data_IF_454117096078
#
_entry.id   IF_454117096078
#
_cell.length_a   1.000
_cell.length_b   1.000
_cell.length_c   1.000
_cell.angle_alpha   90.00
_cell.angle_beta   90.00
_cell.angle_gamma   90.00
#
_symmetry.space_group_name_H-M   'P 1'
#
loop_
_entity.id
_entity.type
_entity.pdbx_description
1 polymer ?
#
# COMPACT_ATOMS: atom_id res chain seq x y z
N UNK A 1 14.42 19.79 -4.34
CA UNK A 1 13.21 20.02 -4.42
C UNK A 1 13.50 18.24 -4.08
N UNK A 2 13.48 17.02 -5.20
CA UNK A 2 13.12 15.51 -5.11
C UNK A 2 14.09 15.27 -3.72
N UNK A 3 14.97 15.48 -3.25
CA UNK A 3 15.97 14.65 -2.05
C UNK A 3 15.09 15.59 -0.86
N UNK A 4 14.34 16.72 -0.48
CA UNK A 4 13.42 17.34 0.16
C UNK A 4 12.29 16.32 0.22
N UNK A 5 11.48 15.56 -0.42
CA UNK A 5 10.97 14.78 -0.99
C UNK A 5 11.06 13.46 -0.65
N UNK A 6 11.77 13.47 -0.77
CA UNK A 6 12.94 11.80 -0.56
C UNK A 6 12.69 11.98 1.85
N UNK A 7 12.95 13.38 1.96
CA UNK A 7 13.09 13.35 3.04
C UNK A 7 12.14 13.59 4.02
N UNK A 8 11.09 13.77 3.58
CA UNK A 8 9.69 14.10 3.71
C UNK A 8 8.79 12.78 4.38
N UNK A 9 9.18 11.65 2.79
CA UNK A 9 8.45 10.51 3.21
C UNK A 9 9.67 9.45 4.04
N UNK A 10 10.85 9.90 3.82
CA UNK A 10 11.91 9.01 4.77
C UNK A 10 11.49 8.64 6.34
N UNK A 11 11.40 7.72 6.72
CA UNK A 11 11.09 7.91 8.38
C UNK A 11 12.20 7.94 9.39
N UNK A 12 12.51 8.67 10.26
CA UNK A 12 13.77 8.74 11.12
C UNK A 12 14.14 6.65 11.54
N UNK A 13 15.54 7.36 10.84
CA UNK A 13 16.50 6.15 10.67
C UNK A 13 16.04 5.27 9.48
N UNK A 14 15.51 5.62 8.61
CA UNK A 14 15.58 5.21 7.70
C UNK A 14 16.79 5.41 6.75
N UNK A 15 17.13 4.40 5.31
CA UNK A 15 17.94 4.11 4.47
C UNK A 15 17.68 5.06 3.15
N UNK A 16 18.20 5.87 2.70
CA UNK A 16 18.36 5.85 1.19
C UNK A 16 19.56 5.63 0.33
N UNK A 17 19.29 4.95 -0.53
CA UNK A 17 20.37 4.27 -1.34
C UNK A 17 20.43 5.11 -2.73
N UNK A 18 21.50 5.74 -3.14
CA UNK A 18 22.01 6.26 -4.55
C UNK A 18 23.11 4.95 -5.46
N UNK A 19 21.64 4.71 -6.50
CA UNK A 19 23.18 4.01 -7.09
C UNK A 19 23.35 4.94 -8.40
N UNK A 20 23.93 4.80 -9.09
CA UNK A 20 24.65 5.40 -10.40
C UNK A 20 25.40 6.41 -10.35
N UNK A 21 25.53 7.12 -11.49
CA UNK A 21 26.08 8.76 -11.13
C UNK A 21 25.26 9.57 -10.33
N UNK A 22 26.10 10.31 -9.66
CA UNK A 22 27.49 10.01 -9.61
C UNK A 22 28.87 9.41 -9.25
N UNK A 23 27.93 8.27 -8.16
CA UNK A 23 28.62 7.65 -7.56
C UNK A 23 29.87 6.55 -7.85
N UNK A 24 30.91 6.68 -7.66
CA UNK A 24 31.86 6.00 -8.75
C UNK A 24 32.21 6.66 -9.60
N UNK A 25 31.94 8.37 -10.10
CA UNK A 25 32.80 8.82 -11.21
C UNK A 25 34.24 8.46 -11.19
N UNK A 26 35.11 8.77 -10.48
CA UNK A 26 36.45 8.19 -10.71
C UNK A 26 36.97 6.78 -11.68
N UNK A 27 36.10 6.03 -11.90
CA UNK A 27 35.79 4.95 -12.81
C UNK A 27 35.11 4.80 -13.75
N UNK A 28 33.70 5.84 -13.69
CA UNK A 28 33.08 5.46 -14.96
C UNK A 28 32.96 6.95 -15.86
N UNK A 29 33.94 7.77 -15.33
CA UNK A 29 33.55 9.09 -16.01
C UNK A 29 33.30 9.28 -17.60
N UNK A 30 34.43 8.54 -18.12
CA UNK A 30 34.29 8.38 -19.53
C UNK A 30 33.07 7.82 -20.15
N UNK A 31 32.84 6.69 -19.95
CA UNK A 31 31.54 6.38 -20.30
C UNK A 31 30.41 6.66 -19.64
N UNK A 32 30.20 7.50 -19.15
CA UNK A 32 29.35 8.70 -18.89
C UNK A 32 29.15 10.20 -19.74
N UNK A 33 30.88 10.32 -20.88
CA UNK A 33 30.86 11.21 -21.03
C UNK A 33 31.05 12.63 -20.32
N UNK A 34 31.47 12.34 -18.90
CA UNK A 34 31.43 13.55 -18.47
C UNK A 34 32.34 13.65 -17.75
N UNK A 35 33.14 15.16 -17.38
CA UNK A 35 34.03 15.28 -16.48
C UNK A 35 34.36 14.96 -15.60
N UNK A 36 35.18 14.61 -14.72
CA UNK A 36 35.30 14.38 -13.59
C UNK A 36 35.64 15.60 -12.65
N UNK A 37 35.44 16.85 -12.81
CA UNK A 37 35.12 18.20 -12.23
C UNK A 37 33.51 18.04 -12.27
N UNK A 38 32.40 17.88 -13.20
CA UNK A 38 31.10 17.93 -12.92
C UNK A 38 30.15 16.85 -12.12
N UNK A 39 31.13 15.72 -12.60
CA UNK A 39 30.71 14.60 -11.48
C UNK A 39 31.08 14.29 -9.81
N UNK A 40 32.00 15.25 -9.78
CA UNK A 40 32.79 15.39 -8.17
C UNK A 40 31.58 16.40 -7.64
N UNK A 41 31.37 18.16 -8.74
CA UNK A 41 30.74 18.79 -7.78
C UNK A 41 29.03 18.64 -7.71
N UNK A 42 28.77 17.72 -8.57
CA UNK A 42 27.03 16.78 -8.75
C UNK A 42 27.49 16.12 -7.00
N UNK A 43 27.99 14.97 -6.69
CA UNK A 43 28.32 14.02 -5.83
C UNK A 43 28.19 15.16 -4.48
N UNK A 44 29.04 16.09 -4.70
CA UNK A 44 28.98 16.72 -3.34
C UNK A 44 28.15 17.54 -3.20
N UNK A 45 27.01 18.53 -4.35
CA UNK A 45 26.05 18.95 -3.89
C UNK A 45 24.74 17.95 -2.95
N UNK A 46 24.80 16.99 -3.43
CA UNK A 46 24.02 15.79 -3.06
C UNK A 46 24.25 15.51 -1.85
N UNK A 47 25.49 15.32 -1.30
CA UNK A 47 26.16 15.18 0.01
C UNK A 47 25.62 16.25 0.63
N UNK A 48 25.83 17.40 0.30
CA UNK A 48 25.66 18.79 1.41
C UNK A 48 24.02 18.97 1.38
N UNK A 49 23.43 18.61 0.58
CA UNK A 49 22.10 18.64 0.38
C UNK A 49 21.69 17.58 1.89
N UNK A 50 21.87 16.31 1.46
CA UNK A 50 21.62 15.03 2.44
C UNK A 50 21.78 15.55 3.87
N UNK A 51 23.56 15.92 4.01
CA UNK A 51 24.05 16.80 5.17
C UNK A 51 22.62 17.89 5.95
N UNK A 52 22.76 18.56 5.03
CA UNK A 52 21.48 19.80 5.33
C UNK A 52 20.10 19.48 5.94
N UNK A 53 19.85 17.73 5.41
CA UNK A 53 18.45 16.99 5.88
C UNK A 53 18.68 16.37 7.14
N UNK A 54 19.93 16.52 7.49
CA UNK A 54 20.46 15.52 8.60
C UNK A 54 20.26 14.35 8.32
N UNK A 55 20.96 13.78 7.61
CA UNK A 55 21.21 12.98 6.59
C UNK A 55 23.00 12.25 7.36
N UNK A 56 23.14 10.97 7.33
CA UNK A 56 24.86 10.34 7.49
C UNK A 56 24.93 10.07 6.09
N UNK A 57 26.47 9.65 6.02
CA UNK A 57 26.49 8.73 4.66
C UNK A 57 27.20 7.77 5.28
N UNK A 58 26.96 6.26 4.93
CA UNK A 58 27.25 4.89 5.94
C UNK A 58 28.05 4.59 5.19
N UNK A 59 27.73 4.44 3.90
CA UNK A 59 28.77 3.46 3.06
C UNK A 59 28.69 4.02 1.39
N UNK A 60 29.76 3.88 0.92
CA UNK A 60 30.29 4.54 -0.61
C UNK A 60 30.85 2.75 -1.13
N UNK A 61 30.54 2.01 -1.19
CA UNK A 61 31.26 0.92 -2.55
C UNK A 61 30.60 0.76 -3.84
N UNK A 62 31.87 0.64 -4.91
CA UNK A 62 31.27 0.65 -6.44
C UNK A 62 30.13 1.50 -6.65
N UNK A 63 29.11 1.43 -7.63
CA UNK A 63 28.26 2.46 -7.63
C UNK A 63 26.79 2.76 -6.45
N UNK A 64 27.17 2.34 -5.47
CA UNK A 64 26.12 2.56 -4.46
C UNK A 64 26.70 3.50 -3.50
N UNK A 65 26.29 4.23 -3.04
CA UNK A 65 26.00 5.51 -2.14
C UNK A 65 24.75 4.89 -1.19
N UNK A 66 25.28 4.90 0.38
CA UNK A 66 23.89 4.58 1.35
C UNK A 66 23.82 5.70 2.35
N UNK A 67 22.94 6.37 2.22
CA UNK A 67 22.65 7.71 3.39
C UNK A 67 21.52 6.95 4.45
N UNK A 68 21.62 7.61 5.52
CA UNK A 68 20.87 7.33 6.41
C UNK A 68 20.31 8.12 7.08
N UNK A 69 18.56 8.49 7.11
CA UNK A 69 17.93 9.27 8.24
C UNK A 69 18.74 9.66 9.97
N UNK A 70 18.91 10.48 10.25
CA UNK A 70 19.33 10.08 11.69
C UNK A 70 17.61 10.34 12.14
N UNK A 71 17.52 9.28 13.55
CA UNK A 71 16.72 9.67 14.47
C UNK A 71 15.93 10.25 15.02
N UNK A 72 16.60 11.73 15.04
CA UNK A 72 15.78 12.91 15.76
C UNK A 72 16.49 13.94 15.16
N UNK A 73 16.31 14.97 15.63
CA UNK A 73 16.98 16.86 15.23
C UNK A 73 18.09 16.99 16.23
N UNK A 74 18.34 16.48 17.60
CA UNK A 74 19.08 16.82 18.25
C UNK A 74 20.87 17.13 18.02
N UNK A 75 20.93 16.14 16.87
CA UNK A 75 22.11 16.05 16.82
C UNK A 75 22.49 16.62 15.11
N UNK A 76 21.70 17.13 14.34
CA UNK A 76 21.97 18.04 12.94
C UNK A 76 22.63 19.17 13.55
N UNK A 77 23.23 19.77 12.14
CA UNK A 77 23.50 21.10 12.21
C UNK A 77 22.54 21.58 11.96
N UNK A 78 22.29 23.12 12.81
CA UNK A 78 21.46 24.47 12.95
C UNK A 78 21.94 24.78 11.22
N UNK A 79 21.14 24.27 9.94
CA UNK A 79 21.29 24.98 8.99
C UNK A 79 19.77 25.55 8.84
N UNK A 80 19.93 26.83 7.66
CA UNK A 80 18.36 27.91 7.70
C UNK A 80 17.64 26.58 6.61
N UNK A 81 17.53 25.42 6.77
CA UNK A 81 16.40 25.66 5.97
C UNK A 81 14.73 26.12 6.27
N UNK A 82 14.23 26.69 5.32
CA UNK A 82 12.46 27.00 5.34
C UNK A 82 11.98 25.24 6.02
N UNK A 83 11.20 25.40 7.06
CA UNK A 83 10.35 24.70 7.86
C UNK A 83 9.54 24.74 7.08
N UNK A 84 8.61 23.96 6.44
CA UNK A 84 7.11 23.45 5.94
C UNK A 84 6.02 23.80 7.01
N UNK A 85 4.85 24.56 6.49
CA UNK A 85 3.94 24.30 7.31
C UNK A 85 3.24 22.85 7.30
N UNK A 86 3.42 22.59 8.72
CA UNK A 86 2.72 21.08 9.50
C UNK A 86 1.72 21.30 9.16
N UNK A 87 0.47 20.90 7.67
CA UNK A 87 -0.56 20.54 7.17
C UNK A 87 -0.12 19.10 6.00
N UNK A 88 -0.33 18.24 7.17
CA UNK A 88 0.02 16.56 6.66
C UNK A 88 1.01 16.28 5.85
N UNK A 89 1.69 16.07 6.93
CA UNK A 89 3.39 15.57 6.96
C UNK A 89 2.92 14.05 5.72
N UNK A 90 1.72 13.26 6.31
CA UNK A 90 1.79 12.16 5.46
C UNK A 90 1.08 11.95 4.36
N UNK A 91 0.61 13.28 3.77
CA UNK A 91 -0.19 13.24 2.35
C UNK A 91 0.74 12.58 1.53
N UNK A 92 0.74 11.74 0.15
CA UNK A 92 1.19 11.27 -0.67
C UNK A 92 0.73 11.66 -2.23
N UNK A 93 -0.56 12.30 -2.27
CA UNK A 93 -0.78 12.89 -3.78
C UNK A 93 -1.74 13.83 -3.77
N UNK A 94 -2.03 14.37 -4.78
CA UNK A 94 -2.41 15.63 -5.13
C UNK A 94 -2.07 17.04 -4.52
N UNK A 95 -0.86 16.52 -3.68
CA UNK A 95 0.18 17.87 -2.92
C UNK A 95 1.29 18.50 -3.49
N UNK A 96 1.08 19.82 -3.78
CA UNK A 96 1.89 20.53 -4.75
C UNK A 96 3.41 20.15 -3.44
N UNK A 97 4.80 20.20 -4.03
CA UNK A 97 5.76 19.65 -3.34
C UNK A 97 6.77 20.94 -2.54
N UNK A 98 6.46 21.27 -1.80
CA UNK A 98 7.49 22.34 -1.30
C UNK A 98 9.30 22.12 -1.29
N UNK A 99 9.77 23.60 -1.28
CA UNK A 99 11.24 23.52 -0.92
C UNK A 99 11.10 23.80 0.57
N UNK A 100 10.93 22.91 1.07
CA UNK A 100 11.08 23.19 2.32
C UNK A 100 11.29 21.49 3.03
N UNK A 101 11.86 21.73 4.41
CA UNK A 101 12.31 20.50 5.59
C UNK A 101 11.05 20.40 6.18
N UNK A 102 10.22 19.19 6.51
CA UNK A 102 9.38 18.40 7.14
C UNK A 102 9.87 18.66 8.70
N UNK A 103 9.35 19.33 9.39
CA UNK A 103 9.57 19.04 10.88
C UNK A 103 9.54 17.56 11.39
N UNK A 104 10.55 17.10 12.09
CA UNK A 104 10.42 15.78 12.57
C UNK A 104 8.84 15.97 14.16
N UNK A 105 8.90 15.26 14.51
CA UNK A 105 7.90 14.93 16.22
C UNK A 105 8.72 15.29 17.46
N UNK A 106 8.94 16.18 18.47
CA UNK A 106 9.57 16.24 19.14
C UNK A 106 10.24 15.13 19.52
N UNK A 107 11.37 14.88 20.34
CA UNK A 107 11.83 14.05 21.19
C UNK A 107 12.27 14.73 22.45
N UNK A 108 12.35 13.66 23.50
CA UNK A 108 13.06 14.47 24.52
C UNK A 108 14.39 13.55 24.92
N UNK A 109 14.82 12.41 24.74
CA UNK A 109 16.07 11.85 24.47
C UNK A 109 16.89 12.43 23.14
N UNK A 110 18.25 11.84 23.58
CA UNK A 110 18.96 11.94 22.09
C UNK A 110 18.76 10.72 21.09
N UNK A 111 18.75 9.59 22.14
CA UNK A 111 18.50 8.17 21.08
C UNK A 111 16.75 7.63 21.01
N UNK A 112 15.55 8.71 21.44
CA UNK A 112 14.50 8.65 21.21
C UNK A 112 14.50 8.64 19.60
N UNK A 113 13.52 7.88 18.37
CA UNK A 113 12.73 7.73 17.48
C UNK A 113 11.56 8.97 17.44
N UNK A 114 12.19 9.90 16.71
CA UNK A 114 11.24 10.87 16.14
C UNK A 114 9.73 10.38 15.77
N UNK A 115 8.50 10.61 16.28
CA UNK A 115 7.90 9.59 15.52
C UNK A 115 7.19 8.27 16.70
N UNK A 116 8.22 7.56 17.23
CA UNK A 116 8.43 6.50 17.58
C UNK A 116 9.09 5.27 17.16
N UNK A 117 10.18 4.42 17.97
CA UNK A 117 10.28 3.38 17.07
C UNK A 117 9.32 2.52 16.95
N UNK A 118 9.74 1.56 15.78
CA UNK A 118 8.98 0.65 15.28
C UNK A 118 9.52 -1.00 15.54
N UNK A 119 8.88 -2.03 15.50
CA UNK A 119 9.21 -3.50 15.80
C UNK A 119 10.03 -3.40 14.38
N UNK A 120 10.26 -4.72 14.40
CA UNK A 120 11.38 -5.36 13.38
C UNK A 120 9.94 -6.15 13.15
N UNK A 121 9.73 -6.68 11.53
CA UNK A 121 9.34 -7.55 10.96
C UNK A 121 9.50 -9.14 11.63
N UNK A 122 8.95 -9.53 11.46
CA UNK A 122 7.54 -9.76 11.30
C UNK A 122 6.47 -9.30 12.61
N UNK A 123 7.42 -9.07 13.64
CA UNK A 123 6.29 -8.66 14.99
C UNK A 123 5.66 -7.45 14.81
N UNK A 124 6.43 -6.14 13.90
CA UNK A 124 5.52 -5.05 13.69
C UNK A 124 4.19 -5.14 12.64
N UNK A 125 3.79 -6.45 11.92
CA UNK A 125 2.59 -6.22 11.43
C UNK A 125 1.35 -6.11 12.61
N UNK A 126 1.82 -7.06 13.94
CA UNK A 126 0.50 -6.94 15.13
C UNK A 126 0.69 -5.82 16.10
N UNK A 127 2.06 -5.52 16.31
CA UNK A 127 2.33 -4.50 17.24
C UNK A 127 1.82 -3.01 17.08
N UNK A 128 1.11 -2.85 18.39
CA UNK A 128 -0.04 -1.44 17.61
C UNK A 128 1.29 -0.45 17.28
N UNK A 129 0.98 0.30 16.30
CA UNK A 129 1.61 1.71 15.74
C UNK A 129 1.98 2.81 16.19
N UNK A 130 2.81 2.86 16.36
CA UNK A 130 3.19 4.61 17.54
C UNK A 130 2.42 5.69 16.99
N UNK A 131 1.38 5.78 16.13
CA UNK A 131 0.63 6.81 15.57
C UNK A 131 -1.01 6.94 16.38
N UNK A 132 -1.06 5.33 16.90
CA UNK A 132 -1.76 4.98 17.43
C UNK A 132 -1.90 4.92 18.47
N UNK A 133 -1.01 4.55 19.36
CA UNK A 133 0.09 4.78 20.87
C UNK A 133 -0.69 5.94 21.22
N UNK A 134 -0.04 7.14 20.34
CA UNK A 134 -0.27 8.57 20.67
C UNK A 134 -1.65 8.95 20.46
N UNK A 135 -2.64 8.32 19.76
CA UNK A 135 -3.84 9.17 19.95
C UNK A 135 -3.90 9.77 18.62
N UNK A 136 -2.91 9.81 17.72
CA UNK A 136 -2.98 10.61 16.49
C UNK A 136 -3.71 10.03 15.28
N UNK A 137 -3.87 9.05 14.99
CA UNK A 137 -5.55 8.33 14.62
C UNK A 137 -6.64 8.70 15.03
N UNK A 138 -7.51 9.69 14.35
CA UNK A 138 -9.14 9.63 14.72
C UNK A 138 -9.18 8.69 14.49
N UNK A 139 -10.42 8.36 16.21
CA UNK A 139 -11.15 7.02 15.76
C UNK A 139 -10.50 6.06 16.33
N UNK A 140 -9.57 6.14 16.25
CA UNK A 140 -8.51 4.48 16.16
C UNK A 140 -7.94 4.27 17.79
N UNK A 141 -8.50 3.67 18.45
CA UNK A 141 -7.31 2.88 20.16
C UNK A 141 -6.84 1.93 19.63
N UNK A 142 -5.68 1.82 20.89
CA UNK A 142 -4.59 0.15 20.94
C UNK A 142 -5.70 -0.68 21.29
N UNK A 143 -6.89 -0.46 21.45
CA UNK A 143 -8.02 -1.74 22.17
C UNK A 143 -8.34 -2.00 20.50
N UNK A 144 -9.25 -0.75 20.05
CA UNK A 144 -10.00 -1.32 18.50
C UNK A 144 -9.11 -1.79 17.44
N UNK A 145 -8.11 -1.73 17.58
CA UNK A 145 -6.71 -2.57 16.38
C UNK A 145 -6.91 -3.57 16.88
N UNK A 146 -6.33 -4.27 18.29
CA UNK A 146 -6.33 -5.12 18.38
C UNK A 146 -7.91 -6.38 17.94
N UNK A 147 -8.76 -5.59 17.68
CA UNK A 147 -9.89 -6.28 17.56
C UNK A 147 -10.13 -6.19 16.51
N UNK A 148 -9.56 -5.42 15.38
CA UNK A 148 -9.77 -5.62 14.19
C UNK A 148 -8.62 -6.83 13.72
N UNK A 149 -7.54 -6.47 14.25
CA UNK A 149 -6.60 -8.05 13.98
C UNK A 149 -7.12 -9.29 14.54
N UNK A 150 -8.04 -9.62 15.45
CA UNK A 150 -8.82 -10.48 15.55
C UNK A 150 -9.88 -10.92 14.39
N UNK A 151 -10.76 -10.10 14.09
CA UNK A 151 -11.48 -10.21 13.54
C UNK A 151 -10.83 -10.08 12.03
N UNK A 152 -10.36 -9.81 11.20
CA UNK A 152 -9.58 -9.63 10.19
C UNK A 152 -9.18 -11.22 10.21
N UNK A 153 -8.34 -12.04 11.11
CA UNK A 153 -7.84 -13.00 11.46
C UNK A 153 -9.07 -14.15 11.23
N UNK A 154 -9.96 -14.07 11.70
CA UNK A 154 -11.47 -14.77 11.76
C UNK A 154 -11.68 -15.06 10.32
N UNK A 155 -11.87 -13.27 9.93
CA UNK A 155 -12.85 -13.38 8.39
C UNK A 155 -11.65 -14.28 6.96
N UNK A 156 -10.21 -14.02 7.17
CA UNK A 156 -9.25 -14.52 6.35
C UNK A 156 -9.64 -16.17 6.64
N UNK A 157 -9.72 -16.89 7.92
CA UNK A 157 -9.96 -18.19 7.98
C UNK A 157 -10.82 -18.63 7.65
N UNK A 158 -12.14 -17.44 7.22
CA UNK A 158 -13.11 -18.17 6.99
C UNK A 158 -12.95 -18.19 4.99
N UNK A 159 -12.57 -17.28 4.67
CA UNK A 159 -12.33 -17.05 3.23
C UNK A 159 -11.53 -18.59 2.82
N UNK A 160 -10.59 -19.04 3.35
CA UNK A 160 -9.32 -20.16 3.09
C UNK A 160 -10.32 -21.21 3.16
N UNK A 161 -11.87 -21.40 3.88
CA UNK A 161 -12.40 -22.75 4.46
C UNK A 161 -13.14 -22.62 2.76
N UNK A 162 -14.06 -21.46 2.73
CA UNK A 162 -14.89 -21.44 1.08
C UNK A 162 -13.59 -21.46 -0.51
N UNK A 163 -11.74 -21.11 -0.22
CA UNK A 163 -11.21 -21.00 -1.13
C UNK A 163 -9.83 -21.36 -0.52
N UNK A 164 -9.69 -22.74 -0.74
CA UNK A 164 -8.66 -23.52 -0.34
C UNK A 164 -7.43 -23.40 -0.67
N UNK A 165 -7.13 -22.26 -1.82
CA UNK A 165 -6.27 -22.13 -2.45
C UNK A 165 -5.06 -20.73 -2.15
N UNK A 166 -6.22 -19.72 -1.06
CA UNK A 166 -5.43 -18.99 -0.52
C UNK A 166 -4.49 -19.19 0.43
N UNK A 167 -3.35 -18.69 0.08
CA UNK A 167 -2.38 -18.69 1.01
C UNK A 167 -1.38 -19.92 -0.04
N UNK A 168 -1.47 -20.24 -0.91
CA UNK A 168 -0.97 -21.24 -1.80
C UNK A 168 -0.39 -20.43 -3.13
N UNK A 169 0.33 -21.00 -4.20
CA UNK A 169 1.08 -20.05 -5.17
C UNK A 169 0.28 -19.51 -5.83
N UNK A 170 -0.77 -20.54 -5.95
CA UNK A 170 -2.11 -19.48 -7.20
C UNK A 170 -2.31 -18.58 -6.72
N UNK A 171 -2.31 -17.55 -5.98
CA UNK A 171 -2.44 -16.04 -5.82
C UNK A 171 -1.60 -15.43 -5.01
N UNK A 172 -0.67 -14.97 -6.23
CA UNK A 172 0.76 -14.16 -5.86
C UNK A 172 0.61 -12.78 -5.67
N UNK A 173 -0.36 -12.22 -6.63
CA UNK A 173 -0.44 -10.50 -6.82
C UNK A 173 -1.98 -10.93 -5.94
N UNK A 174 -2.20 -9.63 -4.77
CA UNK A 174 -3.39 -9.69 -3.94
C UNK A 174 -3.72 -8.03 -3.67
N UNK A 175 -4.71 -7.91 -4.08
CA UNK A 175 -5.37 -6.03 -3.72
C UNK A 175 -5.89 -6.50 -2.78
N UNK A 176 -6.20 -5.52 -1.95
CA UNK A 176 -7.28 -5.21 -0.67
C UNK A 176 -7.80 -4.01 -0.86
N UNK A 177 -9.18 -3.38 -1.64
CA UNK A 177 -9.60 -2.96 -2.18
C UNK A 177 -10.14 -1.78 -1.11
N UNK A 178 -10.12 -1.84 0.12
CA UNK A 178 -10.23 -1.06 1.21
C UNK A 178 -9.75 -1.72 2.40
N UNK A 179 -8.57 -1.39 2.38
CA UNK A 179 -7.35 -2.11 3.31
C UNK A 179 -7.56 -1.62 5.25
N UNK A 180 -7.90 -0.24 5.53
CA UNK A 180 -8.39 0.32 6.20
C UNK A 180 -6.98 -0.07 7.36
N UNK A 181 -6.84 -0.16 8.25
CA UNK A 181 -5.46 -0.84 8.88
C UNK A 181 -4.45 -1.29 8.58
N UNK A 182 -5.11 -2.27 7.18
CA UNK A 182 -4.12 -3.05 6.69
C UNK A 182 -4.03 -4.63 7.67
N UNK A 183 -5.38 -4.83 8.76
CA UNK A 183 -5.39 -6.12 8.88
C UNK A 183 -5.45 -7.57 8.26
N UNK A 184 -6.49 -7.09 6.63
CA UNK A 184 -6.15 -8.39 6.17
C UNK A 184 -4.88 -8.83 5.05
N UNK A 185 -4.01 -7.72 5.19
CA UNK A 185 -2.82 -8.43 4.58
C UNK A 185 -1.96 -8.65 5.49
N UNK A 186 -1.95 -7.88 6.82
CA UNK A 186 -1.42 -8.88 8.24
C UNK A 186 -1.37 -9.78 8.59
N UNK A 187 -3.40 -10.18 8.72
CA UNK A 187 -3.69 -11.84 7.98
C UNK A 187 -3.33 -12.89 7.31
N UNK A 188 -2.98 -12.05 6.11
CA UNK A 188 -2.67 -13.47 5.34
C UNK A 188 -1.16 -13.28 5.07
N UNK A 189 -0.59 -12.84 5.84
CA UNK A 189 1.11 -12.93 5.61
C UNK A 189 1.33 -13.72 5.35
N UNK A 190 2.06 -14.25 4.43
CA UNK A 190 2.61 -15.29 3.22
C UNK A 190 3.96 -14.94 2.53
N UNK A 191 4.95 -15.84 2.48
CA UNK A 191 6.56 -15.37 1.60
C UNK A 191 6.10 -15.41 0.17
N UNK A 192 4.66 -16.06 -0.11
CA UNK A 192 4.24 -16.58 -1.70
C UNK A 192 3.47 -15.75 -2.15
N UNK A 193 3.34 -14.58 -1.36
CA UNK A 193 1.99 -13.42 -2.19
C UNK A 193 2.49 -12.12 -1.31
N UNK A 194 2.03 -11.00 -1.90
CA UNK A 194 2.44 -9.86 -1.53
C UNK A 194 0.68 -8.90 -1.89
N UNK A 195 0.54 -8.15 -0.93
CA UNK A 195 -0.53 -7.61 -0.56
C UNK A 195 -0.88 -6.05 -0.97
N UNK A 196 -1.06 -5.75 -2.33
CA UNK A 196 -1.22 -4.24 -2.38
C UNK A 196 -2.86 -3.63 -1.34
N UNK A 197 -2.39 -2.88 -0.57
CA UNK A 197 -3.21 -2.24 0.44
C UNK A 197 -3.74 -0.88 0.05
N UNK A 198 -4.96 -0.70 -0.29
CA UNK A 198 -5.89 0.58 -1.09
C UNK A 198 -6.19 1.44 0.18
N UNK A 199 -6.01 2.17 0.60
CA UNK A 199 -6.71 3.34 1.49
C UNK A 199 -7.98 4.25 0.48
N UNK A 200 -9.20 3.73 0.60
CA UNK A 200 -9.89 4.44 -0.63
C UNK A 200 -10.20 6.32 0.15
N UNK A 201 -10.05 6.79 -0.92
CA UNK A 201 -9.75 8.69 -0.60
C UNK A 201 -11.07 9.11 -0.30
N UNK A 202 -12.07 8.57 -0.30
CA UNK A 202 -13.32 9.28 0.83
C UNK A 202 -13.39 8.43 2.08
N UNK A 203 -12.64 7.87 2.20
CA UNK A 203 -12.15 6.82 3.63
C UNK A 203 -11.28 7.45 4.48
N UNK A 204 -11.02 7.47 5.72
CA UNK A 204 -9.77 8.36 6.86
C UNK A 204 -8.45 7.94 6.13
N UNK A 205 -7.98 8.97 6.56
CA UNK A 205 -6.63 8.77 6.67
C UNK A 205 -5.88 7.53 7.05
N UNK A 206 -5.40 6.48 6.83
CA UNK A 206 -4.79 5.40 8.07
C UNK A 206 -3.76 4.54 6.96
N UNK A 207 -3.31 4.95 5.91
CA UNK A 207 -2.02 4.79 5.04
C UNK A 207 -0.70 4.81 5.58
N UNK A 208 -0.79 6.03 6.89
CA UNK A 208 0.40 5.70 7.63
C UNK A 208 0.53 4.61 8.81
N UNK A 209 -0.36 3.85 9.31
CA UNK A 209 -0.82 2.86 10.12
C UNK A 209 -0.13 1.25 9.10
N UNK A 210 -0.80 1.73 8.03
CA UNK A 210 -0.28 0.57 6.81
C UNK A 210 1.53 0.77 6.89
N UNK A 211 1.57 1.55 6.73
CA UNK A 211 3.33 1.93 6.70
C UNK A 211 4.00 1.73 7.97
N UNK A 212 3.65 1.79 9.00
CA UNK A 212 4.06 1.26 10.72
C UNK A 212 4.02 -0.29 11.00
N UNK A 213 3.30 -0.95 10.17
CA UNK A 213 2.76 -2.16 10.25
C UNK A 213 4.17 -3.12 8.98
N UNK A 214 4.34 -2.11 8.26
CA UNK A 214 5.24 -2.58 7.34
C UNK A 214 5.11 -3.10 6.30
N UNK A 215 3.90 -2.47 5.83
CA UNK A 215 2.82 -2.95 4.68
C UNK A 215 3.29 -2.12 3.39
N UNK A 216 2.69 -2.57 2.04
CA UNK A 216 3.00 -1.44 1.46
C UNK A 216 1.21 -0.83 0.76
N UNK A 217 1.14 0.25 0.38
CA UNK A 217 -0.13 1.09 0.33
C UNK A 217 -0.40 2.06 -0.64
N UNK A 218 -1.38 2.50 -1.02
CA UNK A 218 -1.34 3.48 -1.62
C UNK A 218 -2.91 4.06 -1.28
N UNK A 219 -3.00 5.33 -1.67
CA UNK A 219 -4.64 5.98 -1.70
C UNK A 219 -5.00 5.74 -3.58
N UNK A 220 -6.39 6.00 -3.50
CA UNK A 220 -7.31 5.65 -4.33
C UNK A 220 -8.30 5.90 -4.33
N UNK A 221 -8.72 6.53 -5.13
CA UNK A 221 -10.11 6.93 -5.78
C UNK A 221 -10.69 5.66 -6.34
N UNK A 222 -11.80 4.76 -6.23
CA UNK A 222 -12.44 3.38 -6.71
C UNK A 222 -13.40 4.15 -7.78
N UNK A 223 -13.74 5.53 -8.28
CA UNK A 223 -14.79 6.05 -9.08
C UNK A 223 -13.35 6.33 -10.71
N UNK A 224 -12.43 6.39 -10.17
CA UNK A 224 -11.26 6.19 -11.39
C UNK A 224 -10.44 4.74 -11.52
N UNK A 225 -9.87 5.25 -12.87
CA UNK A 225 -8.91 3.69 -13.19
C UNK A 225 -7.80 3.66 -12.03
N UNK A 226 -7.40 2.38 -11.58
CA UNK A 226 -6.24 2.04 -11.12
C UNK A 226 -5.14 2.41 -12.08
N UNK A 227 -4.20 3.17 -11.53
CA UNK A 227 -2.72 3.02 -11.82
C UNK A 227 -1.77 2.02 -12.11
N UNK A 228 -2.10 0.65 -12.54
CA UNK A 228 -1.81 -0.51 -12.99
C UNK A 228 -1.98 -1.23 -14.27
N UNK A 229 -1.18 -2.15 -14.97
CA UNK A 229 -1.50 -2.92 -16.00
C UNK A 229 -2.95 -4.17 -15.89
N UNK A 230 -3.53 -3.73 -17.16
CA UNK A 230 -4.48 -4.83 -17.10
C UNK A 230 -3.86 -6.32 -16.51
N UNK A 231 -4.76 -6.72 -15.87
CA UNK A 231 -3.97 -8.43 -15.60
C UNK A 231 -3.39 -8.45 -14.70
N UNK A 232 -2.90 -7.33 -13.47
CA UNK A 232 -2.05 -7.64 -12.74
C UNK A 232 -2.66 -8.25 -11.58
N UNK A 233 -3.60 -8.50 -10.53
CA UNK A 233 -3.97 -8.98 -9.65
C UNK A 233 -4.36 -10.42 -10.02
N UNK A 234 -4.04 -11.52 -9.21
CA UNK A 234 -4.78 -12.76 -8.83
C UNK A 234 -6.04 -12.88 -8.29
N UNK A 235 -6.03 -12.01 -7.37
CA UNK A 235 -6.95 -12.12 -6.08
C UNK A 235 -7.32 -10.67 -5.93
N UNK A 236 -8.71 -10.52 -5.55
CA UNK A 236 -8.97 -9.40 -5.19
C UNK A 236 -10.17 -9.31 -3.93
N UNK A 237 -9.40 -8.73 -2.72
CA UNK A 237 -10.75 -8.37 -1.48
C UNK A 237 -11.04 -7.30 -1.57
N UNK A 238 -12.54 -7.46 -1.44
CA UNK A 238 -13.42 -5.89 -1.18
C UNK A 238 -14.50 -6.33 -0.41
N UNK A 239 -13.78 -5.48 1.17
CA UNK A 239 -14.82 -5.61 2.49
C UNK A 239 -15.29 -4.14 2.18
N UNK A 240 -16.48 -3.98 2.39
CA UNK A 240 -17.33 -2.71 2.53
C UNK A 240 -17.16 -1.87 1.25
N UNK A 241 -16.60 -2.16 0.30
CA UNK A 241 -16.43 -1.15 -1.01
C UNK A 241 -17.33 -0.38 -1.59
N UNK A 242 -18.59 -1.77 -1.91
CA UNK A 242 -19.28 -0.87 -2.62
C UNK A 242 -20.53 -0.03 -1.62
N UNK A 243 -20.51 -0.16 -0.08
CA UNK A 243 -21.62 0.33 0.36
C UNK A 243 -20.82 1.72 0.68
N UNK A 244 -18.93 1.73 0.83
CA UNK A 244 -18.30 2.86 0.66
C UNK A 244 -18.75 3.87 -0.31
N UNK A 245 -19.11 3.51 -1.39
CA UNK A 245 -19.29 4.12 -2.60
C UNK A 245 -20.52 4.21 -3.52
N UNK A 246 -21.74 3.78 -2.50
CA UNK A 246 -22.75 3.75 -2.71
C UNK A 246 -23.42 5.04 -2.98
N UNK A 247 -23.06 5.97 -3.06
CA UNK A 247 -23.89 7.28 -3.76
C UNK A 247 -22.18 8.41 -4.20
N UNK A 248 -21.12 7.36 -4.28
CA UNK A 248 -20.68 8.56 -5.08
C UNK A 248 -20.05 8.25 -6.57
N UNK A 249 -19.99 7.12 -6.94
CA UNK A 249 -20.07 6.64 -8.40
C UNK A 249 -20.78 5.50 -8.26
N UNK A 250 -20.91 5.12 -9.33
CA UNK A 250 -22.15 3.96 -10.14
C UNK A 250 -20.46 2.63 -9.73
N UNK A 251 -21.48 1.32 -9.48
CA UNK A 251 -21.12 0.56 -8.80
C UNK A 251 -20.52 -0.44 -10.37
N UNK A 252 -21.38 -0.29 -11.42
CA UNK A 252 -20.24 -0.79 -12.93
C UNK A 252 -19.19 -0.34 -13.42
N UNK A 253 -18.76 0.91 -12.89
CA UNK A 253 -17.75 1.72 -13.04
C UNK A 253 -16.22 1.17 -12.29
N UNK A 254 -16.90 0.71 -10.97
CA UNK A 254 -15.85 0.01 -9.92
C UNK A 254 -15.61 -1.25 -10.72
N UNK A 255 -16.88 -1.93 -10.77
CA UNK A 255 -16.88 -3.71 -11.70
C UNK A 255 -16.05 -3.87 -12.90
N UNK A 256 -16.13 -3.17 -13.30
CA UNK A 256 -15.37 -2.70 -15.14
C UNK A 256 -13.72 -2.72 -14.86
N UNK A 257 -13.23 -1.84 -13.72
CA UNK A 257 -12.32 -1.32 -13.14
C UNK A 257 -11.45 -2.56 -12.67
N UNK A 258 -12.50 -3.90 -11.55
CA UNK A 258 -11.38 -4.77 -10.91
C UNK A 258 -11.49 -5.62 -12.19
N UNK A 259 -12.49 -5.72 -13.63
CA UNK A 259 -12.45 -6.65 -14.61
C UNK A 259 -11.01 -6.30 -15.06
N UNK A 260 -10.85 -5.20 -15.35
CA UNK A 260 -9.46 -4.11 -16.03
C UNK A 260 -8.48 -5.26 -15.43
N UNK A 261 -8.26 -4.92 -14.28
CA UNK A 261 -6.81 -5.62 -13.07
C UNK A 261 -6.91 -6.89 -12.90
N UNK A 262 -7.85 -7.76 -12.82
CA UNK A 262 -7.86 -8.86 -11.92
C UNK A 262 -7.74 -9.65 -13.48
N UNK A 263 -6.75 -10.93 -12.97
CA UNK A 263 -6.46 -11.78 -14.65
C UNK A 263 -7.50 -12.80 -14.48
N UNK A 264 -7.32 -13.28 -15.97
CA UNK A 264 -8.74 -14.54 -16.21
C UNK A 264 -8.40 -15.54 -14.93
N UNK A 265 -9.55 -15.93 -14.59
CA UNK A 265 -9.59 -17.14 -13.47
C UNK A 265 -9.11 -16.37 -12.66
N UNK A 266 -8.91 -15.13 -11.92
CA UNK A 266 -8.56 -14.70 -10.86
C UNK A 266 -9.90 -14.53 -9.86
N UNK A 267 -9.72 -14.49 -8.68
CA UNK A 267 -10.69 -14.77 -7.65
C UNK A 267 -10.97 -12.92 -6.94
N UNK A 268 -12.10 -12.92 -7.10
CA UNK A 268 -12.93 -11.71 -5.95
C UNK A 268 -13.53 -12.57 -5.02
N UNK A 269 -13.26 -11.92 -3.52
CA UNK A 269 -14.61 -11.77 -2.44
C UNK A 269 -14.55 -10.43 -2.22
N UNK A 270 -16.00 -10.55 -2.33
CA UNK A 270 -16.34 -8.99 -2.00
C UNK A 270 -17.33 -9.46 -0.58
N UNK A 271 -16.88 -8.85 0.20
CA UNK A 271 -17.85 -8.57 1.91
C UNK A 271 -18.76 -7.33 2.39
N UNK A 272 -19.86 -7.51 2.05
CA UNK A 272 -20.98 -6.36 2.07
C UNK A 272 -22.06 -6.43 2.10
N UNK A 273 -23.23 -6.16 2.74
CA UNK A 273 -24.49 -6.40 2.95
C UNK A 273 -25.34 -6.90 2.34
N UNK A 274 -26.01 -7.53 2.56
CA UNK A 274 -27.08 -8.63 1.76
C UNK A 274 -27.64 -8.33 0.57
N UNK A 275 -28.08 -7.21 0.64
CA UNK A 275 -28.46 -6.32 -0.16
C UNK A 275 -27.34 -5.70 -1.54
N UNK A 276 -26.58 -4.95 -1.08
CA UNK A 276 -25.72 -4.18 -2.52
C UNK A 276 -24.91 -5.29 -2.65
N UNK A 277 -24.93 -6.43 -2.09
CA UNK A 277 -23.81 -8.33 -3.09
C UNK A 277 -25.21 -8.49 -4.01
N UNK A 278 -26.48 -8.37 -3.32
CA UNK A 278 -27.50 -8.61 -4.69
C UNK A 278 -27.14 -8.14 -5.46
N UNK A 279 -27.13 -6.33 -5.60
CA UNK A 279 -26.79 -5.77 -7.09
C UNK A 279 -25.41 -6.19 -7.73
N UNK A 280 -24.53 -6.29 -6.92
CA UNK A 280 -23.00 -6.71 -7.39
C UNK A 280 -23.50 -7.84 -8.32
N UNK A 281 -23.66 -8.71 -7.60
CA UNK A 281 -24.23 -9.93 -8.30
C UNK A 281 -24.89 -9.82 -9.39
N UNK A 282 -26.25 -9.42 -9.50
CA UNK A 282 -26.51 -9.19 -10.90
C UNK A 282 -25.54 -8.41 -12.08
N UNK A 283 -24.80 -6.99 -12.05
CA UNK A 283 -23.78 -6.77 -12.90
C UNK A 283 -22.87 -8.25 -12.90
N UNK A 284 -22.20 -8.69 -12.11
CA UNK A 284 -20.96 -9.59 -12.13
C UNK A 284 -21.62 -10.48 -13.04
N UNK A 285 -22.83 -11.42 -13.14
CA UNK A 285 -23.16 -12.03 -14.00
C UNK A 285 -23.64 -11.56 -15.25
N UNK A 286 -24.07 -10.44 -15.60
CA UNK A 286 -23.67 -9.78 -16.91
C UNK A 286 -22.71 -9.62 -17.18
N UNK A 287 -21.27 -9.53 -16.79
CA UNK A 287 -20.02 -9.40 -16.92
C UNK A 287 -19.40 -10.89 -17.35
N UNK A 288 -20.35 -11.99 -17.14
CA UNK A 288 -19.88 -13.44 -17.27
C UNK A 288 -19.17 -13.85 -16.55
N UNK A 289 -18.99 -13.20 -14.84
CA UNK A 289 -18.49 -13.65 -13.76
C UNK A 289 -19.12 -14.80 -13.31
N UNK A 290 -18.56 -16.33 -12.93
CA UNK A 290 -19.04 -17.31 -12.08
C UNK A 290 -19.75 -16.48 -10.27
N UNK A 291 -20.13 -16.76 -10.07
CA UNK A 291 -20.78 -15.87 -8.81
C UNK A 291 -21.59 -17.17 -7.80
N UNK A 292 -20.60 -16.98 -6.32
CA UNK A 292 -21.63 -17.68 -5.13
C UNK A 292 -21.19 -17.03 -4.09
N UNK A 293 -22.58 -16.84 -3.72
CA UNK A 293 -22.90 -16.44 -2.38
C UNK A 293 -22.89 -17.37 -1.40
N UNK A 294 -22.30 -16.69 -0.06
CA UNK A 294 -21.86 -17.69 1.31
C UNK A 294 -22.28 -16.69 2.43
N UNK A 295 -22.89 -17.59 3.24
CA UNK A 295 -23.20 -16.74 4.53
C UNK A 295 -22.31 -15.88 5.64
N UNK A 296 -22.10 -15.69 6.37
CA UNK A 296 -21.17 -15.07 7.11
C UNK A 296 -20.73 -16.46 8.56
N UNK A 297 -19.62 -16.09 8.64
CA UNK A 297 -19.02 -17.21 9.52
C UNK A 297 -19.55 -17.35 10.48
N UNK A 298 -20.46 -16.57 11.08
CA UNK A 298 -21.01 -16.34 12.36
C UNK A 298 -22.40 -16.63 12.31
N UNK A 299 -22.82 -17.52 11.37
CA UNK A 299 -23.89 -17.79 10.86
C UNK A 299 -25.06 -16.96 9.67
N UNK A 300 -26.03 -17.40 9.44
CA UNK A 300 -27.41 -17.15 8.53
C UNK A 300 -27.77 -15.76 8.58
N UNK A 301 -27.81 -15.85 9.84
CA UNK A 301 -28.80 -14.20 10.35
C UNK A 301 -27.92 -13.57 10.39
N UNK A 302 -26.88 -13.09 9.98
CA UNK A 302 -25.96 -11.90 9.70
C UNK A 302 -26.14 -11.06 8.10
N UNK A 303 -26.42 -9.86 8.60
CA UNK A 303 -27.03 -9.34 6.87
C UNK A 303 -25.55 -9.41 6.24
N UNK A 304 -24.51 -9.27 6.96
CA UNK A 304 -23.24 -9.13 5.92
C UNK A 304 -23.00 -10.60 5.23
N UNK A 305 -22.85 -10.69 4.09
CA UNK A 305 -22.46 -11.55 3.45
C UNK A 305 -21.32 -11.74 2.18
N UNK A 306 -20.81 -12.93 2.05
CA UNK A 306 -19.71 -13.06 0.98
C UNK A 306 -20.24 -12.98 -0.05
N UNK A 307 -19.90 -12.77 -1.36
CA UNK A 307 -19.74 -12.91 -2.37
C UNK A 307 -18.36 -13.06 -3.03
N UNK A 308 -18.67 -14.54 -3.27
CA UNK A 308 -17.26 -15.20 -4.25
C UNK A 308 -17.39 -15.20 -5.44
N UNK A 309 -16.54 -14.69 -6.00
CA UNK A 309 -16.60 -14.18 -8.20
C UNK A 309 -15.41 -14.86 -8.68
N UNK A 310 -15.23 -15.53 -9.74
CA UNK A 310 -14.38 -15.97 -10.50
C UNK A 310 -14.25 -15.28 -12.08
N UNK A 311 -13.42 -14.79 -11.85
CA UNK A 311 -13.56 -14.39 -13.88
C UNK A 311 -13.55 -15.11 -14.94
N UNK A 312 -14.53 -15.31 -15.77
CA UNK A 312 -14.07 -16.70 -16.93
C UNK A 312 -12.89 -15.90 -17.77
N UNK A 313 -11.98 -17.07 -18.14
CA UNK A 313 -11.03 -16.98 -19.53
C UNK A 313 -11.98 -16.93 -20.91
N UNK A 314 -12.12 -15.78 -21.07
CA UNK A 314 -12.46 -15.45 -22.59
C UNK A 314 -11.62 -15.40 -23.75
N UNK A 315 -11.80 -16.67 -24.68
CA UNK A 315 -11.30 -16.84 -26.01
C UNK A 315 -12.64 -16.23 -26.95
N UNK A 316 -12.12 -15.41 -27.62
CA UNK A 316 -13.20 -15.23 -28.84
C UNK A 316 -13.83 -16.08 -29.72
N UNK A 317 -14.64 -17.24 -28.96
CA UNK A 317 -15.21 -18.21 -30.38
C UNK A 317 -15.08 -19.21 -30.35
N UNK A 318 -16.09 -20.02 -29.22
CA UNK A 318 -15.94 -21.69 -29.47
C UNK A 318 -17.57 -21.86 -29.52
N UNK A 319 -18.04 -21.68 -30.65
CA UNK A 319 -18.98 -21.57 -30.96
C UNK A 319 -18.93 -22.54 -32.28
N UNK A 320 -18.65 -23.78 -32.23
CA UNK A 320 -19.14 -24.76 -33.21
C UNK A 320 -19.24 -25.98 -32.04
N UNK A 321 -20.77 -25.80 -32.10
CA UNK A 321 -21.93 -26.18 -31.75
C UNK A 321 -21.86 -27.40 -33.16
N UNK A 322 -21.22 -28.47 -33.11
CA UNK A 322 -21.50 -29.52 -34.56
C UNK A 322 -23.02 -29.71 -33.70
N UNK A 323 -24.17 -29.10 -34.18
CA UNK A 323 -25.28 -29.82 -34.44
C UNK A 323 -25.16 -31.27 -35.29
N UNK A 324 -25.15 -32.30 -34.36
CA UNK A 324 -25.21 -33.81 -34.74
C UNK A 324 -27.10 -33.49 -35.43
N UNK A 325 -27.31 -33.29 -36.14
CA UNK A 325 -28.74 -34.11 -37.28
C UNK A 325 -27.98 -35.08 -37.69
N UNK A 326 -28.62 -36.31 -37.19
CA UNK A 326 -28.90 -37.56 -37.80
C UNK A 326 -29.39 -38.91 -36.60
#
# INVERSE_FOLDING_TARGET
>A
MYLMEVDRVLRPGGYWILSGPPINWKTYYQTWKRSKADLQAEQRKIEELAESLCWEKKYEKGDIAIFRKKVNEKNCPRKSASVCESKGADDVWNKEMETCKTPLPKVTSANEVAGGGLKKFPERLYAVPPQIAKGLVEGVTAESFEEDNKLLRKHVLAYKRINKLIGTTRYRNIMDMNARLGGFAAALESPKSWVMNVVPTIAKNTLGVIYERGLVGIYHDWCEGFSTYPRTYDFIHAKGVFSLYQNKCNLEDILLEMDRILRPEGTVIFRDEVDVLNKVKKIAGGMRWDTKMMDHEDGPLVPEKILVVVKQYWVGGTGNSTSSDQ
#
